data_IF_832391340735
#
_entry.id   IF_832391340735
#
_cell.length_a   1.000
_cell.length_b   1.000
_cell.length_c   1.000
_cell.angle_alpha   90.00
_cell.angle_beta   90.00
_cell.angle_gamma   90.00
#
_symmetry.space_group_name_H-M   'P 1'
#
loop_
_entity.id
_entity.type
_entity.pdbx_description
1 polymer ?
#
# COMPACT_ATOMS: atom_id res chain seq x y z
N UNK A 1 -0.43 2.36 16.21
CA UNK A 1 0.49 2.98 15.12
C UNK A 1 -0.49 3.27 13.75
N UNK A 2 0.30 4.30 13.60
CA UNK A 2 -0.64 5.37 12.21
C UNK A 2 -0.45 4.97 10.84
N UNK A 3 -0.47 3.44 10.30
CA UNK A 3 -0.22 3.35 9.08
C UNK A 3 -0.57 3.94 7.88
N UNK A 4 -1.63 4.58 7.80
CA UNK A 4 -1.57 5.76 6.90
C UNK A 4 -0.99 7.23 6.91
N UNK A 5 0.02 7.30 8.11
CA UNK A 5 1.11 8.29 7.88
C UNK A 5 2.51 7.65 7.64
N UNK A 6 2.43 6.02 7.69
CA UNK A 6 3.62 5.60 7.26
C UNK A 6 4.41 5.81 5.90
N UNK A 7 5.55 5.75 5.62
CA UNK A 7 6.65 5.72 4.68
C UNK A 7 6.06 4.51 3.70
N UNK A 8 5.96 4.54 2.64
CA UNK A 8 6.03 2.94 2.48
C UNK A 8 6.98 1.95 2.11
N UNK A 9 8.57 2.60 2.41
CA UNK A 9 9.56 2.06 2.84
C UNK A 9 9.08 1.16 3.97
N UNK A 10 8.65 2.28 5.46
CA UNK A 10 8.57 1.46 6.58
C UNK A 10 7.42 0.61 6.40
N UNK A 11 6.72 0.34 5.74
CA UNK A 11 5.52 -1.00 5.77
C UNK A 11 6.32 -1.88 5.01
N UNK A 12 7.02 -1.96 4.33
CA UNK A 12 7.61 -2.88 3.31
C UNK A 12 8.80 -3.55 4.85
N UNK A 13 9.63 -2.68 5.17
CA UNK A 13 10.69 -2.99 6.34
C UNK A 13 9.81 -3.56 7.86
N UNK A 14 8.43 -3.58 7.94
CA UNK A 14 7.32 -4.31 8.59
C UNK A 14 7.34 -5.40 8.46
N UNK A 15 6.70 -5.16 7.27
CA UNK A 15 5.63 -6.52 6.73
C UNK A 15 6.68 -7.54 6.34
N UNK A 16 7.55 -7.38 6.01
CA UNK A 16 8.84 -8.72 5.60
C UNK A 16 10.36 -8.81 5.95
N UNK A 17 11.12 -7.46 6.48
CA UNK A 17 12.44 -7.69 6.88
C UNK A 17 12.50 -7.55 8.28
N UNK A 18 11.30 -7.23 9.27
CA UNK A 18 11.02 -7.05 10.83
C UNK A 18 11.14 -8.76 10.86
N UNK A 19 12.18 -9.41 11.67
CA UNK A 19 11.60 -10.40 12.53
C UNK A 19 10.74 -9.91 14.17
N UNK A 20 11.33 -9.31 14.54
CA UNK A 20 10.42 -9.17 15.69
C UNK A 20 9.63 -8.90 15.66
N UNK A 21 8.82 -7.86 14.45
CA UNK A 21 7.66 -7.35 14.63
C UNK A 21 6.09 -8.45 14.68
N UNK A 22 5.54 -8.01 15.69
CA UNK A 22 3.90 -9.08 15.81
C UNK A 22 3.77 -8.97 14.69
N UNK A 23 2.99 -10.49 14.17
CA UNK A 23 2.01 -10.89 13.43
C UNK A 23 1.14 -9.55 13.05
N UNK A 24 0.26 -9.42 13.35
CA UNK A 24 -0.58 -8.48 13.52
C UNK A 24 -0.21 -6.82 13.07
N UNK A 25 1.00 -6.63 13.14
CA UNK A 25 1.68 -5.32 12.89
C UNK A 25 2.30 -5.86 11.09
N UNK A 26 2.76 -7.00 10.66
CA UNK A 26 2.99 -7.74 9.76
C UNK A 26 1.87 -7.56 8.56
N UNK A 27 0.45 -8.14 9.03
CA UNK A 27 -0.52 -8.06 8.30
C UNK A 27 -1.03 -6.64 8.25
N UNK A 28 -1.16 -5.48 9.05
CA UNK A 28 -1.87 -4.59 9.04
C UNK A 28 -0.70 -3.26 7.85
N UNK A 29 0.64 -4.08 7.73
CA UNK A 29 1.43 -3.11 6.98
C UNK A 29 1.12 -3.74 5.69
N UNK A 30 0.74 -4.99 5.24
CA UNK A 30 0.85 -5.52 3.79
C UNK A 30 -1.38 -4.92 3.28
N UNK A 31 -1.67 -5.32 4.63
CA UNK A 31 -2.98 -4.52 4.00
C UNK A 31 -2.97 -2.95 3.33
N UNK A 32 -1.86 -2.43 4.16
CA UNK A 32 -1.64 -0.49 3.76
C UNK A 32 -1.05 -0.63 2.85
N UNK A 33 -0.16 -1.40 2.12
CA UNK A 33 0.43 -1.60 1.04
C UNK A 33 -0.80 -1.88 -0.02
N UNK A 34 -1.37 -3.16 -0.17
CA UNK A 34 -2.17 -3.34 -0.74
C UNK A 34 -3.09 -2.11 -1.69
N UNK A 35 -4.15 -1.53 -0.02
CA UNK A 35 -4.69 -0.65 -0.40
C UNK A 35 -3.89 0.67 -1.57
N UNK A 36 -2.75 1.37 -0.73
CA UNK A 36 -2.02 2.20 -1.49
C UNK A 36 -1.40 1.88 -2.84
N UNK A 37 -1.66 0.57 -3.04
CA UNK A 37 -1.41 0.03 -4.76
C UNK A 37 -2.62 -0.08 -5.66
N UNK A 38 -3.38 -0.84 -5.08
CA UNK A 38 -5.36 -0.58 -5.35
C UNK A 38 -5.73 0.76 -5.77
N UNK A 39 -5.21 1.59 -4.84
CA UNK A 39 -5.85 3.45 -5.53
C UNK A 39 -4.71 4.43 -6.57
N UNK A 40 -3.68 3.45 -6.56
CA UNK A 40 -2.62 3.92 -7.46
C UNK A 40 -3.42 3.33 -8.68
N UNK A 41 -3.60 2.34 -9.17
CA UNK A 41 -3.78 1.47 -10.37
C UNK A 41 -5.14 1.94 -10.71
N UNK A 42 -6.09 2.35 -9.39
CA UNK A 42 -7.55 2.74 -9.68
C UNK A 42 -7.22 4.26 -10.36
N UNK A 43 -6.71 4.64 -10.16
CA UNK A 43 -6.13 6.51 -10.45
C UNK A 43 -5.42 6.06 -11.92
N UNK A 44 -4.89 5.33 -12.10
CA UNK A 44 -4.04 5.38 -13.10
C UNK A 44 -5.26 4.42 -14.54
N UNK A 45 -6.49 3.86 -13.80
CA UNK A 45 -7.25 3.11 -15.10
C UNK A 45 -8.03 4.09 -15.30
N UNK A 46 -8.55 4.85 -14.12
CA UNK A 46 -9.39 6.35 -14.70
C UNK A 46 -8.54 7.45 -15.32
N UNK A 47 -7.58 7.54 -15.26
CA UNK A 47 -6.40 8.45 -16.57
C UNK A 47 -6.73 8.34 -17.40
N UNK A 48 -6.28 6.76 -17.92
CA UNK A 48 -5.94 6.33 -19.48
C UNK A 48 -7.50 6.20 -20.01
N UNK A 49 -8.69 5.95 -19.04
CA UNK A 49 -10.27 6.20 -19.58
C UNK A 49 -10.78 7.47 -20.34
N UNK A 50 -9.80 8.22 -19.32
CA UNK A 50 -10.19 10.04 -19.78
C UNK A 50 -9.39 10.32 -20.85
N UNK A 51 -8.37 9.56 -21.18
CA UNK A 51 -7.12 10.28 -22.30
C UNK A 51 -7.49 9.83 -23.94
N UNK A 52 -8.14 8.70 -23.51
CA UNK A 52 -8.69 8.00 -24.45
C UNK A 52 -10.28 7.58 -24.34
N UNK A 53 -10.76 8.88 -24.56
CA UNK A 53 -12.95 8.80 -25.06
C UNK A 53 -12.64 7.66 -26.29
N UNK A 54 -13.97 6.53 -26.21
CA UNK A 54 -14.05 6.25 -26.93
C UNK A 54 -15.15 6.16 -28.41
#
# INVERSE_FOLDING_TARGET
>A
MNWHKAKMRQLYEIAFLDPEAAPWHKEGAKAEIVRRIRRKYKRINFKARKVYPR
#
